data_IF_482607123964
#
_entry.id   IF_482607123964
#
_cell.length_a   1.000
_cell.length_b   1.000
_cell.length_c   1.000
_cell.angle_alpha   90.00
_cell.angle_beta   90.00
_cell.angle_gamma   90.00
#
_symmetry.space_group_name_H-M   'P 1'
#
loop_
_entity.id
_entity.type
_entity.pdbx_description
1 polymer ?
#
# COMPACT_ATOMS: atom_id res chain seq x y z
N UNK A 1 6.41 10.23 -14.96
CA UNK A 1 4.59 10.39 -14.86
C UNK A 1 4.61 11.15 -13.71
N UNK A 2 4.73 10.79 -12.58
CA UNK A 2 4.89 11.91 -11.25
C UNK A 2 6.17 11.67 -10.60
N UNK A 3 6.57 12.58 -10.73
CA UNK A 3 8.25 12.72 -9.84
C UNK A 3 7.69 13.04 -8.82
N UNK A 4 6.78 13.98 -8.31
CA UNK A 4 6.49 14.23 -6.87
C UNK A 4 5.58 13.33 -6.05
N UNK A 5 5.72 12.18 -6.26
CA UNK A 5 4.64 10.82 -5.61
C UNK A 5 5.47 9.25 -5.65
N UNK A 6 5.61 9.31 -4.51
CA UNK A 6 6.10 7.52 -4.16
C UNK A 6 4.96 7.07 -4.28
N UNK A 7 5.39 5.90 -4.90
CA UNK A 7 4.01 4.97 -5.20
C UNK A 7 4.06 3.62 -3.72
N UNK A 8 3.87 3.52 -3.15
CA UNK A 8 4.41 2.65 -1.71
C UNK A 8 3.28 1.50 -1.56
N UNK A 9 2.37 1.33 -2.40
CA UNK A 9 1.08 0.47 -2.18
C UNK A 9 1.35 -0.76 -2.96
N UNK A 10 0.68 -1.77 -3.04
CA UNK A 10 1.01 -3.18 -3.11
C UNK A 10 0.67 -3.29 -4.71
N UNK A 11 1.14 -3.97 -5.63
CA UNK A 11 0.64 -4.52 -6.83
C UNK A 11 -0.99 -4.92 -6.53
N UNK A 12 -1.88 -4.49 -7.43
CA UNK A 12 -3.83 -4.77 -7.23
C UNK A 12 -3.80 -3.96 -9.40
N UNK A 13 -5.29 -5.00 -9.28
CA UNK A 13 -5.73 -4.51 -10.25
C UNK A 13 -5.44 -5.62 -11.61
N UNK A 14 -5.25 -6.83 -11.40
CA UNK A 14 -4.74 -7.80 -12.34
C UNK A 14 -5.94 -9.43 -11.87
N UNK A 15 -6.38 -9.57 -13.11
CA UNK A 15 -6.92 -10.76 -12.93
C UNK A 15 -5.52 -12.17 -12.58
N UNK A 16 -5.45 -13.12 -11.85
CA UNK A 16 -4.56 -14.04 -11.40
C UNK A 16 -4.74 -14.70 -12.60
N UNK A 17 -5.42 -14.46 -14.05
CA UNK A 17 -5.29 -15.25 -15.03
C UNK A 17 -4.03 -15.04 -15.88
N UNK A 18 -3.48 -13.65 -15.33
CA UNK A 18 -2.61 -12.92 -16.37
C UNK A 18 -1.64 -13.66 -16.04
N UNK A 19 -1.16 -13.53 -14.83
CA UNK A 19 0.24 -14.33 -14.21
C UNK A 19 0.22 -15.79 -15.13
N UNK A 20 -0.85 -16.27 -15.03
CA UNK A 20 -0.38 -17.85 -15.72
C UNK A 20 -0.62 -17.92 -16.85
N UNK A 21 -0.97 -17.04 -17.65
CA UNK A 21 -1.06 -16.71 -19.43
C UNK A 21 -0.26 -16.39 -19.93
N UNK A 22 0.82 -15.46 -19.40
CA UNK A 22 1.82 -14.63 -19.36
C UNK A 22 2.95 -15.25 -19.44
N UNK A 23 4.65 -15.71 -20.13
CA UNK A 23 5.49 -16.27 -20.04
C UNK A 23 6.28 -15.04 -19.11
N UNK A 24 5.94 -13.92 -19.22
CA UNK A 24 6.68 -13.20 -18.05
C UNK A 24 6.33 -11.96 -16.84
N UNK A 25 6.31 -11.56 -15.89
CA UNK A 25 5.64 -10.28 -15.66
C UNK A 25 6.65 -9.19 -15.31
N UNK A 26 6.73 -8.24 -15.88
CA UNK A 26 7.97 -7.62 -15.98
C UNK A 26 7.39 -6.33 -14.98
N UNK A 27 7.56 -5.84 -13.76
CA UNK A 27 7.50 -4.77 -13.25
C UNK A 27 8.67 -3.49 -13.37
N UNK A 28 7.84 -2.49 -14.14
CA UNK A 28 9.05 -1.30 -13.78
C UNK A 28 8.90 -0.31 -12.32
N UNK A 29 9.96 -0.39 -11.85
CA UNK A 29 10.30 0.17 -10.82
C UNK A 29 10.23 1.78 -10.52
N UNK A 30 9.93 2.55 -9.33
CA UNK A 30 10.88 3.80 -9.49
C UNK A 30 12.13 4.04 -9.19
N UNK A 31 12.59 5.63 -9.59
CA UNK A 31 14.09 6.18 -9.66
C UNK A 31 14.73 5.36 -8.41
N UNK A 32 13.62 5.69 -7.50
CA UNK A 32 14.02 5.27 -5.53
C UNK A 32 14.57 4.06 -5.55
N UNK A 33 15.64 2.97 -5.66
CA UNK A 33 15.60 1.38 -5.51
C UNK A 33 15.16 0.98 -4.12
N UNK A 34 15.61 1.45 -2.95
CA UNK A 34 15.27 1.15 -1.93
C UNK A 34 13.73 1.37 -1.81
N UNK A 35 12.95 2.19 -2.12
CA UNK A 35 11.68 2.62 -2.19
C UNK A 35 10.75 1.49 -2.72
N UNK A 36 11.00 1.19 -3.93
CA UNK A 36 10.69 0.35 -5.08
C UNK A 36 10.76 -1.03 -4.64
N UNK A 37 11.15 -1.60 -3.64
CA UNK A 37 11.36 -2.79 -2.97
C UNK A 37 9.92 -3.07 -2.48
N UNK A 38 8.98 -2.24 -2.17
CA UNK A 38 7.66 -2.64 -1.69
C UNK A 38 7.17 -3.28 -2.50
N UNK A 39 6.62 -2.11 -3.60
CA UNK A 39 6.13 -2.77 -5.28
C UNK A 39 6.12 -3.84 -5.57
N UNK A 40 7.82 -3.89 -5.59
CA UNK A 40 8.37 -5.06 -6.26
C UNK A 40 8.18 -6.41 -5.76
N UNK A 41 8.30 -6.33 -4.55
CA UNK A 41 7.99 -7.90 -3.62
C UNK A 41 6.60 -8.11 -3.72
N UNK A 42 5.66 -7.03 -3.68
CA UNK A 42 4.78 -7.94 -3.99
C UNK A 42 4.27 -7.99 -5.18
N UNK A 43 5.08 -7.57 -6.05
CA UNK A 43 4.51 -8.03 -8.08
C UNK A 43 5.08 -9.38 -7.76
N UNK A 44 6.59 -9.56 -6.70
CA UNK A 44 7.12 -10.80 -7.42
C UNK A 44 6.54 -11.87 -6.70
N UNK A 45 5.86 -12.11 -5.40
CA UNK A 45 4.43 -12.53 -4.66
C UNK A 45 3.56 -13.20 -6.01
N UNK A 46 2.51 -11.97 -6.64
CA UNK A 46 1.69 -12.30 -7.46
C UNK A 46 2.40 -12.81 -8.32
N UNK A 47 3.65 -12.56 -8.82
CA UNK A 47 3.73 -13.34 -10.22
C UNK A 47 4.36 -15.11 -9.91
N UNK A 48 4.56 -15.39 -8.21
CA UNK A 48 4.69 -16.91 -8.27
C UNK A 48 3.43 -17.61 -7.96
N UNK A 49 2.62 -17.12 -6.94
CA UNK A 49 1.50 -17.67 -6.67
C UNK A 49 0.09 -16.67 -6.90
N UNK A 50 -0.21 -16.45 -7.99
CA UNK A 50 -1.44 -15.26 -8.84
C UNK A 50 -3.00 -15.69 -7.77
N UNK A 51 -3.16 -17.01 -7.75
CA UNK A 51 -4.03 -17.47 -6.86
C UNK A 51 -4.28 -17.28 -5.32
N UNK A 52 -3.31 -17.53 -4.65
CA UNK A 52 -3.06 -17.36 -3.15
C UNK A 52 -2.70 -15.87 -2.58
N UNK A 53 -2.32 -15.01 -3.69
CA UNK A 53 -2.23 -13.62 -3.55
C UNK A 53 -2.90 -12.92 -2.39
N UNK A 54 -2.64 -12.18 -1.47
CA UNK A 54 -3.12 -11.51 -0.71
C UNK A 54 -2.43 -10.05 -0.64
N UNK A 55 -3.03 -9.05 -1.53
CA UNK A 55 -2.48 -7.86 -1.70
C UNK A 55 -1.89 -7.09 0.08
N UNK A 56 -2.59 -7.32 0.61
CA UNK A 56 -2.64 -6.94 2.11
C UNK A 56 -1.40 -7.31 2.47
N UNK A 57 -1.72 -8.38 2.99
CA UNK A 57 -0.62 -9.89 3.43
C UNK A 57 0.96 -9.22 3.37
N UNK A 58 0.96 -9.30 1.82
CA UNK A 58 2.38 -9.02 0.71
C UNK A 58 3.02 -7.83 0.99
N UNK A 59 2.30 -6.93 1.03
CA UNK A 59 2.06 -5.47 1.50
C UNK A 59 3.34 -5.22 2.81
N UNK A 60 2.23 -5.86 3.75
CA UNK A 60 2.86 -5.74 5.39
C UNK A 60 4.17 -6.55 5.51
N UNK A 61 4.07 -7.92 4.63
CA UNK A 61 5.30 -8.66 4.63
C UNK A 61 6.66 -8.29 4.06
N UNK A 62 6.34 -7.15 2.98
CA UNK A 62 7.54 -6.31 2.39
C UNK A 62 7.90 -5.31 3.18
N UNK A 63 6.99 -4.65 4.09
CA UNK A 63 7.17 -3.28 5.30
C UNK A 63 8.20 -4.07 6.23
N UNK A 64 7.73 -5.36 6.32
CA UNK A 64 8.58 -6.50 8.04
C UNK A 64 9.84 -6.51 7.02
N UNK A 65 10.30 -6.95 6.00
CA UNK A 65 11.58 -7.13 5.36
C UNK A 65 12.56 -5.98 4.99
N UNK A 66 11.93 -4.78 4.84
CA UNK A 66 12.11 -3.71 4.40
C UNK A 66 13.03 -2.93 5.99
N UNK A 67 11.97 -3.56 6.93
CA UNK A 67 12.37 -3.01 8.24
C UNK A 67 13.21 -3.51 8.81
N UNK A 68 13.77 -5.43 8.34
CA UNK A 68 14.72 -5.78 8.89
C UNK A 68 14.89 -6.20 9.96
N UNK A 69 13.60 -6.26 10.85
CA UNK A 69 13.77 -6.76 12.03
C UNK A 69 13.66 -5.53 13.38
N UNK A 70 13.69 -4.31 12.76
CA UNK A 70 13.33 -3.26 13.71
C UNK A 70 12.31 -2.68 13.85
N UNK A 71 11.69 -2.88 14.91
CA UNK A 71 10.42 -2.34 15.53
C UNK A 71 9.78 -1.01 15.38
N UNK A 72 10.91 -0.12 15.24
CA UNK A 72 10.70 1.43 15.31
C UNK A 72 10.49 1.53 13.43
N UNK A 73 11.66 1.06 12.83
CA UNK A 73 11.51 1.26 11.44
C UNK A 73 10.18 0.74 10.48
N UNK A 74 9.82 -0.52 10.95
CA UNK A 74 8.50 -0.87 10.67
C UNK A 74 7.57 -0.02 10.87
N UNK A 75 7.24 0.49 12.45
CA UNK A 75 6.02 1.41 12.05
C UNK A 75 6.10 2.64 11.43
N UNK A 76 7.22 2.97 11.34
CA UNK A 76 7.36 4.56 10.52
C UNK A 76 6.88 4.03 9.09
N UNK A 77 7.42 2.88 8.55
CA UNK A 77 7.73 2.66 7.08
C UNK A 77 5.87 2.09 7.04
N UNK A 78 5.71 1.82 7.81
CA UNK A 78 4.09 1.70 7.99
C UNK A 78 3.30 2.82 7.32
N UNK A 79 3.58 4.15 8.63
CA UNK A 79 3.29 4.85 8.73
C UNK A 79 3.39 5.72 7.03
N UNK A 80 4.50 5.48 6.74
CA UNK A 80 5.03 6.31 5.55
C UNK A 80 4.39 5.64 3.87
N UNK A 81 4.44 4.53 4.23
CA UNK A 81 4.03 3.61 3.10
C UNK A 81 2.15 3.70 2.71
N UNK A 82 1.50 3.73 4.26
CA UNK A 82 -0.14 4.38 4.24
C UNK A 82 -0.57 5.10 3.81
N UNK A 83 0.34 6.04 3.52
CA UNK A 83 0.27 7.61 3.30
C UNK A 83 0.93 8.20 1.73
N UNK A 84 1.17 6.61 1.85
CA UNK A 84 1.40 6.97 0.53
C UNK A 84 1.33 5.68 -0.72
N UNK A 85 0.32 4.92 -0.11
CA UNK A 85 -0.12 3.91 -1.01
C UNK A 85 -0.80 3.85 -2.42
N UNK A 86 -1.50 5.18 -2.22
CA UNK A 86 -1.98 5.70 -3.38
C UNK A 86 -1.31 5.22 -5.22
N UNK A 87 -1.97 4.41 -6.29
CA UNK A 87 -1.16 4.50 -7.66
C UNK A 87 -1.89 4.73 -8.52
N UNK A 88 -2.19 4.25 -9.21
CA UNK A 88 -2.91 4.38 -10.92
C UNK A 88 -3.70 2.88 -10.31
N UNK A 89 -3.15 2.22 -9.89
CA UNK A 89 -3.58 0.51 -9.71
C UNK A 89 -4.86 0.67 -8.39
N UNK A 90 -5.15 0.96 -7.94
CA UNK A 90 -6.22 1.68 -6.66
C UNK A 90 -5.80 1.44 -5.59
N UNK A 91 -4.92 1.34 -5.17
CA UNK A 91 -4.53 1.38 -3.38
C UNK A 91 -5.12 2.67 -3.12
N UNK A 92 -6.18 2.30 -2.05
CA UNK A 92 -6.62 4.09 -1.28
C UNK A 92 -5.51 4.48 -0.65
N UNK A 93 -5.31 5.62 -0.50
CA UNK A 93 -4.12 6.13 0.54
C UNK A 93 -4.56 6.46 1.82
N UNK A 94 -3.59 6.21 3.15
CA UNK A 94 -4.42 6.71 4.51
C UNK A 94 -5.57 5.77 4.36
N UNK A 95 -6.17 4.92 3.88
CA UNK A 95 -6.78 4.22 4.45
C UNK A 95 -7.37 3.87 6.37
N UNK A 96 -6.77 3.46 6.48
CA UNK A 96 -6.25 3.58 8.12
C UNK A 96 -6.50 5.18 8.64
N UNK A 97 -6.59 5.82 8.12
CA UNK A 97 -6.84 7.93 8.77
C UNK A 97 -8.54 8.28 8.28
N UNK A 98 -8.89 7.34 7.28
CA UNK A 98 -10.27 7.69 7.10
C UNK A 98 -11.29 7.72 8.06
N UNK A 99 -11.44 6.56 8.65
CA UNK A 99 -12.96 6.43 9.86
C UNK A 99 -12.16 6.79 11.08
N UNK A 100 -11.05 7.15 11.46
CA UNK A 100 -10.54 8.59 12.59
C UNK A 100 -11.27 9.99 12.09
N UNK A 101 -10.72 10.43 10.95
CA UNK A 101 -11.14 11.41 10.33
C UNK A 101 -13.06 11.53 10.30
N UNK A 102 -13.82 10.61 9.95
CA UNK A 102 -15.35 10.58 9.94
C UNK A 102 -15.76 10.45 11.23
N UNK A 103 -15.08 10.17 12.30
CA UNK A 103 -15.47 9.90 13.73
C UNK A 103 -15.08 11.40 14.33
N UNK A 104 -13.75 12.12 13.75
CA UNK A 104 -14.20 12.99 14.93
C UNK A 104 -14.77 14.18 13.90
N UNK A 105 -15.26 14.54 13.03
CA UNK A 105 -16.19 15.24 12.30
C UNK A 105 -17.95 15.07 13.33
N UNK A 106 -18.16 13.75 13.22
CA UNK A 106 -19.06 13.59 13.55
C UNK A 106 -19.26 13.84 15.26
N UNK A 107 -18.27 13.74 15.99
CA UNK A 107 -18.31 13.98 17.38
C UNK A 107 -18.51 15.97 17.10
N UNK A 108 -17.48 16.36 16.28
CA UNK A 108 -17.64 17.80 16.26
C UNK A 108 -19.09 18.27 15.75
N UNK A 109 -19.71 17.70 15.25
CA UNK A 109 -21.17 18.12 15.07
C UNK A 109 -22.03 18.10 15.72
N UNK A 110 -21.67 16.67 16.40
CA UNK A 110 -22.96 16.76 18.02
C UNK A 110 -22.26 17.38 19.05
N UNK A 111 -21.78 17.91 19.12
CA UNK A 111 -20.85 19.44 20.20
C UNK A 111 -21.48 20.63 19.46
N UNK A 112 -21.60 20.94 18.43
CA UNK A 112 -22.24 22.29 18.26
C UNK A 112 -23.63 22.07 17.63
N UNK A 113 -24.36 21.25 18.04
CA UNK A 113 -25.69 20.70 17.99
C UNK A 113 -26.48 20.65 19.90
N UNK A 114 -25.55 20.50 20.44
CA UNK A 114 -25.73 20.64 21.88
C UNK A 114 -25.82 22.29 22.64
N UNK A 115 -24.84 22.83 22.17
CA UNK A 115 -24.21 24.14 22.34
C UNK A 115 -25.48 25.41 21.99
N UNK A 116 -26.64 24.51 21.08
CA UNK A 116 -27.57 25.32 20.76
C UNK A 116 -29.12 25.19 21.05
#
# INVERSE_FOLDING_TARGET
YAQDRIFLGPYTGRDPAVASGSAALLANAMEQPSASRIPLFTAADFAWNPKGYDPAASWRAAIDDLAGGDAAARDALLALAGNSAGSVLGAEESAYLQPLFDAFWSTRADASRRDR
#
